data_IF_631354950467
#
_entry.id   IF_631354950467
#
_cell.length_a   1.000
_cell.length_b   1.000
_cell.length_c   1.000
_cell.angle_alpha   90.00
_cell.angle_beta   90.00
_cell.angle_gamma   90.00
#
_symmetry.space_group_name_H-M   'P 1'
#
loop_
_entity.id
_entity.type
_entity.pdbx_description
1 polymer ?
#
# COMPACT_ATOMS: atom_id res chain seq x y z
N UNK A 1 0.10 12.83 -2.09
CA UNK A 1 0.12 11.73 -1.78
C UNK A 1 -0.04 11.05 -3.49
N UNK A 2 0.37 10.12 -3.88
CA UNK A 2 -0.22 9.64 -5.37
C UNK A 2 0.25 8.25 -5.52
N UNK A 3 -0.99 7.66 -6.48
CA UNK A 3 -0.41 6.20 -6.28
C UNK A 3 -0.27 6.07 -7.29
N UNK A 4 0.60 5.04 -7.94
CA UNK A 4 1.20 4.50 -9.06
C UNK A 4 0.55 3.11 -9.92
N UNK A 5 0.41 3.44 -10.86
CA UNK A 5 -0.39 2.11 -12.17
C UNK A 5 0.05 2.02 -13.41
N UNK A 6 0.56 1.04 -13.67
CA UNK A 6 0.91 0.35 -15.03
C UNK A 6 0.42 1.93 -16.35
N UNK A 7 1.11 2.05 -16.91
CA UNK A 7 0.54 2.61 -18.50
C UNK A 7 -0.14 1.85 -19.28
N UNK A 8 -1.72 2.92 -19.26
CA UNK A 8 -2.97 2.56 -19.79
C UNK A 8 -4.16 1.71 -18.79
N UNK A 9 -3.54 1.64 -17.70
CA UNK A 9 -4.59 1.77 -17.00
C UNK A 9 -5.37 3.04 -16.29
N UNK A 10 -5.10 4.21 -16.51
CA UNK A 10 -6.20 4.99 -16.53
C UNK A 10 -7.04 5.77 -17.73
N UNK A 11 -6.55 5.28 -18.59
CA UNK A 11 -7.53 4.97 -20.00
C UNK A 11 -8.57 4.35 -19.56
N UNK A 12 -8.20 2.90 -19.58
CA UNK A 12 -9.46 1.97 -19.43
C UNK A 12 -10.70 1.94 -18.44
N UNK A 13 -9.99 2.64 -17.22
CA UNK A 13 -10.88 2.44 -16.16
C UNK A 13 -11.73 4.08 -16.22
N UNK A 14 -11.04 5.12 -16.83
CA UNK A 14 -11.92 5.84 -17.68
C UNK A 14 -13.30 6.15 -18.75
N UNK A 15 -12.93 4.78 -19.48
CA UNK A 15 -13.56 4.34 -20.80
C UNK A 15 -14.52 3.62 -19.67
N UNK A 16 -14.19 2.41 -18.94
CA UNK A 16 -15.74 1.95 -18.28
C UNK A 16 -16.53 2.53 -17.41
N UNK A 17 -15.66 3.95 -17.10
CA UNK A 17 -16.35 5.16 -16.03
C UNK A 17 -17.43 5.16 -16.89
N UNK A 18 -16.94 5.45 -18.56
CA UNK A 18 -17.77 6.77 -19.47
C UNK A 18 -18.67 5.87 -19.92
N UNK A 19 -19.32 4.95 -19.76
CA UNK A 19 -19.93 3.90 -20.27
C UNK A 19 -20.92 3.24 -19.31
N UNK A 20 -20.53 4.24 -18.06
CA UNK A 20 -21.87 3.15 -17.00
C UNK A 20 -21.21 1.94 -15.97
N UNK A 21 -20.63 1.69 -16.61
CA UNK A 21 -19.70 0.64 -15.88
C UNK A 21 -19.79 0.57 -14.45
N UNK A 22 -19.55 1.77 -13.49
CA UNK A 22 -19.38 1.80 -12.14
C UNK A 22 -20.47 2.43 -11.55
N UNK A 23 -21.82 3.23 -12.65
CA UNK A 23 -23.06 3.48 -12.03
C UNK A 23 -23.43 2.54 -10.69
N UNK A 24 -24.24 3.77 -10.18
CA UNK A 24 -24.96 3.33 -8.43
C UNK A 24 -26.35 3.53 -9.08
N UNK A 25 -26.83 3.56 -10.08
CA UNK A 25 -28.25 3.49 -10.62
C UNK A 25 -28.61 2.14 -11.60
N UNK A 26 -29.30 1.55 -10.55
CA UNK A 26 -30.34 0.36 -11.22
C UNK A 26 -30.24 0.33 -12.60
N UNK A 27 -30.16 -1.01 -13.36
CA UNK A 27 -30.36 -0.91 -15.02
C UNK A 27 -31.70 -1.84 -15.18
N UNK A 28 -32.96 -1.85 -15.82
CA UNK A 28 -33.59 -3.03 -15.91
C UNK A 28 -33.11 -4.01 -17.19
N UNK A 29 -32.47 -5.42 -16.95
CA UNK A 29 -32.46 -6.47 -18.63
C UNK A 29 -33.10 -7.57 -17.96
N UNK A 30 -34.05 -7.12 -19.06
CA UNK A 30 -35.13 -8.28 -19.09
C UNK A 30 -36.02 -7.96 -17.70
N UNK A 31 -36.30 -9.36 -17.42
CA UNK A 31 -37.37 -9.00 -15.95
C UNK A 31 -36.88 -8.56 -14.55
N UNK A 32 -35.05 -8.21 -14.62
CA UNK A 32 -34.65 -8.31 -13.20
C UNK A 32 -33.64 -6.91 -13.40
N UNK A 33 -33.38 -6.30 -12.26
CA UNK A 33 -32.59 -4.97 -11.97
C UNK A 33 -31.50 -5.52 -11.80
N UNK A 34 -30.61 -4.45 -12.41
CA UNK A 34 -29.05 -4.87 -11.93
C UNK A 34 -28.00 -3.64 -11.93
N UNK A 35 -27.25 -3.93 -10.34
CA UNK A 35 -26.52 -2.44 -10.17
C UNK A 35 -25.15 -2.77 -11.14
N UNK A 36 -24.71 -1.76 -11.97
CA UNK A 36 -23.86 -1.84 -12.98
C UNK A 36 -22.38 -2.31 -12.30
N UNK A 37 -22.21 -0.96 -11.15
CA UNK A 37 -21.23 -1.61 -10.54
C UNK A 37 -20.90 -2.62 -9.72
N UNK A 38 -21.57 -3.31 -8.97
CA UNK A 38 -21.71 -5.05 -8.39
C UNK A 38 -21.95 -6.00 -9.78
N UNK A 39 -22.31 -5.60 -10.42
CA UNK A 39 -22.06 -6.74 -11.69
C UNK A 39 -20.54 -6.40 -12.33
N UNK A 40 -19.96 -5.53 -12.26
CA UNK A 40 -18.55 -5.02 -13.01
C UNK A 40 -17.80 -5.75 -11.65
N UNK A 41 -17.65 -5.20 -10.23
CA UNK A 41 -16.77 -5.87 -9.53
C UNK A 41 -17.09 -7.84 -9.27
N UNK A 42 -17.72 -8.12 -9.09
CA UNK A 42 -17.96 -9.74 -9.93
C UNK A 42 -17.27 -10.38 -10.95
N UNK A 43 -17.72 -9.45 -12.24
CA UNK A 43 -16.75 -10.19 -13.52
C UNK A 43 -15.09 -9.22 -13.28
N UNK A 44 -14.83 -8.62 -12.56
CA UNK A 44 -13.35 -7.83 -11.89
C UNK A 44 -12.98 -9.52 -11.52
N UNK A 45 -13.46 -9.70 -10.22
CA UNK A 45 -13.16 -10.31 -9.55
C UNK A 45 -13.05 -11.87 -9.84
N UNK A 46 -13.81 -12.22 -10.70
CA UNK A 46 -13.86 -13.30 -12.18
C UNK A 46 -12.66 -13.22 -12.65
N UNK A 47 -12.04 -12.02 -13.66
CA UNK A 47 -11.31 -12.68 -14.43
C UNK A 47 -10.40 -11.74 -14.40
N UNK A 48 -9.81 -11.25 -12.88
CA UNK A 48 -8.74 -10.56 -12.47
C UNK A 48 -8.19 -11.14 -11.57
N UNK A 49 -8.58 -12.35 -10.99
CA UNK A 49 -8.20 -13.03 -9.94
C UNK A 49 -7.34 -13.93 -10.58
N UNK A 50 -6.03 -14.07 -10.06
CA UNK A 50 -4.76 -14.44 -10.93
C UNK A 50 -3.79 -15.00 -10.05
N UNK A 51 -4.72 -16.18 -8.77
CA UNK A 51 -3.44 -16.51 -7.93
C UNK A 51 -1.91 -16.74 -7.87
N UNK A 52 -1.79 -17.19 -9.06
CA UNK A 52 -0.77 -17.91 -9.61
C UNK A 52 0.34 -16.72 -10.13
N UNK A 53 -0.15 -15.20 -10.46
CA UNK A 53 0.46 -14.09 -10.48
C UNK A 53 0.72 -13.12 -8.93
N UNK A 54 2.49 -13.68 -8.44
CA UNK A 54 2.80 -12.25 -7.87
C UNK A 54 2.81 -11.06 -7.35
N UNK A 55 2.10 -10.73 -6.40
CA UNK A 55 1.69 -9.16 -6.60
C UNK A 55 3.75 -8.38 -6.13
N UNK A 56 3.75 -6.94 -6.30
CA UNK A 56 4.21 -6.10 -5.66
C UNK A 56 4.11 -4.73 -5.28
N UNK A 57 4.87 -4.33 -4.22
CA UNK A 57 4.54 -3.27 -3.92
C UNK A 57 6.25 -2.16 -4.29
N UNK A 58 5.70 -1.05 -4.84
CA UNK A 58 6.59 0.08 -5.17
C UNK A 58 6.02 1.12 -4.62
N UNK A 59 7.25 1.80 -3.59
CA UNK A 59 6.81 3.16 -2.59
C UNK A 59 7.85 4.36 -2.81
N UNK A 60 7.30 5.38 -3.35
CA UNK A 60 8.96 6.12 -3.68
C UNK A 60 8.32 7.42 -2.56
N UNK A 61 9.48 7.91 -1.68
CA UNK A 61 9.10 9.13 -0.65
C UNK A 61 10.21 9.83 -1.15
N UNK A 62 9.81 11.19 -1.76
CA UNK A 62 10.94 12.38 -2.15
C UNK A 62 10.80 13.96 -1.16
N UNK A 63 11.28 13.63 -0.41
CA UNK A 63 11.38 14.98 1.08
C UNK A 63 12.59 16.25 0.10
N UNK A 64 11.92 17.11 -0.36
CA UNK A 64 12.86 18.20 -1.10
C UNK A 64 12.91 19.26 0.45
N UNK A 65 13.95 19.89 0.47
CA UNK A 65 14.00 21.27 1.51
C UNK A 65 15.38 22.01 1.45
N UNK A 66 15.84 23.07 2.35
CA UNK A 66 16.68 23.73 2.31
C UNK A 66 17.59 23.13 3.52
N UNK A 67 18.67 23.24 2.91
CA UNK A 67 19.61 22.76 4.40
C UNK A 67 20.61 23.49 4.27
N UNK A 68 21.13 24.95 5.37
CA UNK A 68 21.84 26.00 5.16
C UNK A 68 22.08 26.72 4.03
N UNK A 69 21.11 27.27 3.36
CA UNK A 69 20.70 27.75 2.02
C UNK A 69 20.92 27.31 0.86
N UNK A 70 21.32 25.84 0.91
CA UNK A 70 21.43 25.02 -0.20
C UNK A 70 19.93 23.96 -0.29
N UNK A 71 19.51 24.01 -1.59
CA UNK A 71 19.13 22.96 -1.72
C UNK A 71 19.34 21.31 -2.06
N UNK A 72 18.66 20.92 -0.97
CA UNK A 72 18.76 19.37 -1.20
C UNK A 72 17.91 18.22 -0.91
N UNK A 73 17.94 17.51 -1.36
CA UNK A 73 16.81 16.13 -2.14
C UNK A 73 16.93 14.98 -1.38
N UNK A 74 16.34 14.21 -0.40
CA UNK A 74 16.25 13.25 0.07
C UNK A 74 15.02 12.05 -0.76
N UNK A 75 15.24 10.81 -0.80
CA UNK A 75 14.29 10.16 -1.55
C UNK A 75 14.67 8.62 -0.75
N UNK A 76 13.31 8.16 -0.50
CA UNK A 76 13.34 6.74 0.17
C UNK A 76 12.39 5.90 -0.74
N UNK A 77 12.93 4.24 -1.06
CA UNK A 77 12.14 3.61 -1.58
C UNK A 77 11.96 2.63 -0.82
N UNK A 78 10.86 1.32 -1.54
CA UNK A 78 10.45 0.31 -1.15
C UNK A 78 10.17 -0.35 -2.23
N UNK A 79 10.98 -1.62 -2.78
CA UNK A 79 10.19 -2.12 -3.95
C UNK A 79 10.28 -3.21 -3.27
N UNK A 80 9.47 -4.15 -2.94
CA UNK A 80 9.50 -5.83 -2.35
C UNK A 80 8.04 -6.65 -3.34
N UNK A 81 8.23 -7.83 -3.38
CA UNK A 81 7.69 -8.44 -4.32
C UNK A 81 6.98 -9.65 -3.23
N UNK A 82 6.58 -10.69 -3.97
CA UNK A 82 5.49 -11.74 -3.44
C UNK A 82 7.00 -13.08 -2.98
N UNK A 83 6.72 -13.19 -1.55
CA UNK A 83 7.73 -13.96 -1.51
C UNK A 83 7.10 -15.82 -1.96
N UNK A 84 7.97 -16.26 -2.93
CA UNK A 84 7.60 -17.89 -2.84
C UNK A 84 8.20 -18.72 -1.89
N UNK A 85 9.16 -18.29 -1.33
CA UNK A 85 9.44 -19.30 -0.18
C UNK A 85 8.29 -19.33 0.70
N UNK A 86 7.45 -18.56 1.17
CA UNK A 86 6.63 -18.47 2.06
C UNK A 86 4.80 -18.26 1.72
N UNK A 87 5.10 -17.92 0.27
CA UNK A 87 3.78 -18.02 -0.37
C UNK A 87 3.16 -16.78 0.25
N UNK A 88 4.00 -15.65 0.75
CA UNK A 88 3.07 -14.09 1.09
C UNK A 88 3.38 -13.02 -0.13
N UNK A 89 1.82 -12.46 -0.48
CA UNK A 89 2.10 -11.13 -0.90
C UNK A 89 3.03 -9.76 -0.47
N UNK A 90 3.39 -9.60 -1.25
CA UNK A 90 4.27 -7.64 -0.94
C UNK A 90 3.29 -6.74 -0.33
N UNK A 91 2.20 -6.64 -0.20
CA UNK A 91 1.55 -6.02 0.01
C UNK A 91 1.16 -6.80 1.78
N UNK A 92 0.98 -8.17 1.75
CA UNK A 92 0.57 -8.85 2.90
C UNK A 92 2.10 -8.65 4.44
N UNK A 93 2.91 -8.63 3.35
CA UNK A 93 4.43 -8.66 4.60
C UNK A 93 4.52 -7.31 4.52
N UNK A 94 4.49 -5.85 3.72
CA UNK A 94 4.80 -4.30 4.01
C UNK A 94 3.36 -4.44 4.92
N UNK A 95 2.73 -4.74 5.21
CA UNK A 95 1.41 -4.19 6.00
C UNK A 95 1.01 -5.33 7.71
N UNK A 96 1.26 -6.38 7.34
CA UNK A 96 1.03 -6.99 8.06
C UNK A 96 2.39 -7.22 9.48
N UNK A 97 3.37 -7.44 8.50
CA UNK A 97 4.73 -7.35 9.65
C UNK A 97 4.85 -5.81 9.94
N UNK A 98 4.67 -4.89 9.25
CA UNK A 98 4.46 -3.92 10.08
C UNK A 98 3.90 -4.03 11.53
N UNK A 99 2.57 -3.77 11.12
CA UNK A 99 1.45 -4.21 12.36
C UNK A 99 2.19 -5.36 13.77
N UNK A 100 2.62 -6.26 13.15
CA UNK A 100 2.89 -7.15 14.04
C UNK A 100 4.34 -7.01 14.82
N UNK A 101 5.47 -5.96 14.14
CA UNK A 101 6.49 -5.31 14.92
C UNK A 101 6.17 -4.18 15.80
N UNK A 102 5.54 -3.30 15.49
CA UNK A 102 4.98 -2.09 16.43
C UNK A 102 4.04 -3.27 17.95
N UNK A 103 3.34 -3.89 17.61
CA UNK A 103 2.99 -4.91 18.84
C UNK A 103 3.50 -4.94 19.59
N UNK A 104 4.76 -5.76 18.97
CA UNK A 104 5.55 -6.38 19.66
C UNK A 104 6.44 -5.26 20.53
N UNK A 105 6.40 -3.96 20.24
CA UNK A 105 7.43 -2.97 20.70
C UNK A 105 6.39 -2.19 21.64
N UNK A 106 4.68 -2.60 21.58
CA UNK A 106 3.89 -2.11 22.55
C UNK A 106 4.17 -3.11 23.37
N UNK A 107 4.37 -4.48 23.63
CA UNK A 107 4.23 -5.85 24.61
C UNK A 107 5.67 -5.18 25.12
N UNK A 108 6.65 -5.49 24.76
CA UNK A 108 7.85 -5.09 25.06
C UNK A 108 7.87 -3.70 25.95
N UNK A 109 7.19 -2.76 26.19
CA UNK A 109 7.14 -1.42 26.66
C UNK A 109 7.90 -0.16 26.09
N UNK A 110 8.68 -0.52 24.74
CA UNK A 110 9.22 0.19 24.29
C UNK A 110 8.06 1.83 23.65
N UNK A 111 7.02 0.75 23.40
CA UNK A 111 6.01 2.47 23.55
C UNK A 111 5.11 2.50 24.84
N UNK A 112 5.61 3.96 25.28
CA UNK A 112 4.72 4.46 26.37
C UNK A 112 3.95 5.31 26.64
N UNK A 113 3.62 5.96 25.05
CA UNK A 113 2.66 6.62 25.06
C UNK A 113 1.29 6.21 25.27
N UNK A 114 0.02 6.84 25.86
CA UNK A 114 -0.95 6.18 25.71
C UNK A 114 -2.05 6.86 25.09
N UNK A 115 -3.03 6.48 24.94
CA UNK A 115 -4.11 7.03 23.92
C UNK A 115 -3.71 6.68 22.54
N UNK A 116 -5.00 7.62 21.46
CA UNK A 116 -4.34 7.88 20.31
C UNK A 116 -3.22 8.47 19.63
N UNK A 117 -2.11 7.30 19.02
CA UNK A 117 -0.73 8.15 18.63
C UNK A 117 -0.70 7.68 17.47
N UNK A 118 -0.46 8.92 16.41
CA UNK A 118 -0.74 8.41 15.07
C UNK A 118 0.72 8.20 14.37
N UNK A 119 0.94 7.60 13.57
CA UNK A 119 2.50 7.35 13.28
C UNK A 119 3.16 8.15 12.67
N UNK A 120 2.90 9.52 12.11
CA UNK A 120 3.99 10.33 12.16
C UNK A 120 4.44 10.94 13.88
N UNK A 121 3.73 10.94 14.45
CA UNK A 121 4.16 11.44 16.24
C UNK A 121 5.15 9.96 16.92
N UNK A 122 4.37 9.00 16.29
CA UNK A 122 5.49 7.80 16.49
C UNK A 122 6.70 7.95 15.76
N UNK A 123 7.18 8.67 14.59
CA UNK A 123 8.24 8.49 13.54
C UNK A 123 8.88 9.69 13.88
N UNK A 124 8.81 10.36 14.89
CA UNK A 124 9.14 11.68 15.52
C UNK A 124 10.69 10.27 16.45
N UNK A 125 10.05 9.41 17.06
CA UNK A 125 11.20 9.03 17.87
C UNK A 125 11.81 8.13 17.36
N UNK A 126 13.03 8.33 17.62
CA UNK A 126 14.23 8.05 16.53
C UNK A 126 14.37 6.25 16.46
N UNK A 127 14.84 5.83 17.90
CA UNK A 127 14.81 4.44 18.85
C UNK A 127 13.68 3.75 18.16
N UNK A 128 12.64 3.99 18.23
CA UNK A 128 10.82 3.12 17.70
C UNK A 128 11.96 2.78 15.86
N UNK A 129 11.77 3.97 14.75
CA UNK A 129 12.26 4.21 13.67
C UNK A 129 13.01 3.08 13.62
N UNK A 130 14.62 3.46 13.95
CA UNK A 130 15.51 2.84 13.69
C UNK A 130 15.18 0.89 13.87
N UNK A 131 14.66 0.74 15.45
CA UNK A 131 14.52 -0.26 15.57
C UNK A 131 13.40 -1.01 14.81
N UNK A 132 11.85 -0.65 14.29
CA UNK A 132 11.22 -0.85 13.22
C UNK A 132 11.66 -1.49 11.81
N UNK A 133 13.05 -0.28 11.42
CA UNK A 133 13.88 -0.32 10.44
C UNK A 133 14.25 -1.80 10.40
N UNK A 134 15.49 -1.70 11.38
CA UNK A 134 15.93 -2.96 11.41
C UNK A 134 14.95 -4.31 11.47
N UNK A 135 13.95 -4.55 12.15
CA UNK A 135 13.17 -5.60 12.00
C UNK A 135 12.17 -5.87 10.85
N UNK A 136 12.43 -5.23 9.87
CA UNK A 136 11.68 -5.29 8.54
C UNK A 136 12.83 -5.35 7.44
N UNK A 137 14.13 -4.95 7.95
CA UNK A 137 15.50 -5.57 7.13
C UNK A 137 15.72 -6.91 7.29
N UNK A 138 15.84 -7.43 8.57
CA UNK A 138 15.50 -8.69 8.63
C UNK A 138 14.82 -9.79 7.78
N UNK A 139 13.29 -9.30 7.88
CA UNK A 139 12.64 -9.62 6.93
C UNK A 139 12.54 -9.34 5.65
N UNK A 140 13.78 -8.86 5.15
CA UNK A 140 13.85 -8.71 3.91
C UNK A 140 13.54 -7.27 3.18
N UNK A 141 12.37 -6.88 3.82
CA UNK A 141 11.92 -5.61 3.49
C UNK A 141 13.02 -4.54 3.88
N UNK A 142 13.35 -3.85 2.62
CA UNK A 142 14.68 -2.31 2.82
C UNK A 142 13.75 -1.34 2.30
N UNK A 143 14.38 -0.29 2.88
CA UNK A 143 14.39 0.99 2.39
C UNK A 143 15.84 1.61 2.04
N UNK A 144 15.64 1.47 1.08
CA UNK A 144 16.69 2.43 0.49
C UNK A 144 16.89 4.04 0.46
N UNK A 145 17.66 4.54 0.47
CA UNK A 145 17.80 5.84 0.62
C UNK A 145 19.05 6.42 -0.29
N UNK A 146 18.42 7.45 -0.96
CA UNK A 146 19.32 8.29 -1.51
C UNK A 146 19.21 10.05 -1.37
#
# INVERSE_FOLDING_TARGET
>A
EKTLRYPGHVEKVKLLKALGFFDEEPLKVGEQEVLPKTVTARLFERSLWMPDVGDLLAMQITVRGIVEGKEKDYKFRVLDYYDHEKEVSAMARTTGYTAAIVAGMLSDGVLKQKGIVTPERLGMNHEFTERLMKQLGKRGIKVESE
#
